data_IF_142567476595
#
_entry.id   IF_142567476595
#
_cell.length_a   1.000
_cell.length_b   1.000
_cell.length_c   1.000
_cell.angle_alpha   90.00
_cell.angle_beta   90.00
_cell.angle_gamma   90.00
#
_symmetry.space_group_name_H-M   'P 1'
#
loop_
_entity.id
_entity.type
_entity.pdbx_description
1 polymer ?
#
# COMPACT_ATOMS: atom_id res chain seq x y z
N UNK A 1 -7.98 1.32 -14.75
CA UNK A 1 -7.77 3.10 -14.39
C UNK A 1 -7.33 3.86 -15.38
N UNK A 2 -7.97 5.11 -15.80
CA UNK A 2 -6.39 5.74 -16.50
C UNK A 2 -6.07 7.23 -15.60
N UNK A 3 -4.50 7.53 -16.00
CA UNK A 3 -3.86 8.12 -14.76
C UNK A 3 -4.68 9.21 -14.94
N UNK A 4 -5.68 10.09 -15.90
CA UNK A 4 -6.10 11.29 -15.19
C UNK A 4 -7.12 11.40 -14.54
N UNK A 5 -7.84 10.14 -14.15
CA UNK A 5 -8.85 9.67 -12.91
C UNK A 5 -8.09 9.39 -11.80
N UNK A 6 -6.84 8.87 -12.02
CA UNK A 6 -6.09 8.20 -10.86
C UNK A 6 -5.71 9.82 -9.73
N UNK A 7 -5.29 10.64 -10.87
CA UNK A 7 -4.86 11.93 -10.33
C UNK A 7 -5.44 12.71 -9.60
N UNK A 8 -7.01 12.68 -10.25
CA UNK A 8 -8.02 13.48 -10.22
C UNK A 8 -8.62 12.99 -7.77
N UNK A 9 -8.34 11.57 -8.79
CA UNK A 9 -8.79 10.86 -7.11
C UNK A 9 -7.70 11.32 -5.92
N UNK A 10 -6.39 11.53 -6.57
CA UNK A 10 -5.44 12.21 -5.60
C UNK A 10 -6.27 13.50 -4.94
N UNK A 11 -6.12 14.38 -5.77
CA UNK A 11 -6.66 15.42 -6.12
C UNK A 11 -8.42 15.54 -5.02
N UNK A 12 -8.79 14.60 -4.35
CA UNK A 12 -9.90 14.69 -3.61
C UNK A 12 -11.41 14.49 -4.37
N UNK A 13 -11.27 13.96 -5.71
CA UNK A 13 -12.48 13.67 -6.31
C UNK A 13 -13.03 12.50 -5.61
N UNK A 14 -14.45 12.97 -5.42
CA UNK A 14 -15.42 11.66 -4.84
C UNK A 14 -15.26 10.61 -5.99
N UNK A 15 -14.97 9.49 -5.15
CA UNK A 15 -15.16 7.98 -6.60
C UNK A 15 -16.19 7.86 -6.56
N UNK A 16 -16.63 7.38 -7.93
CA UNK A 16 -18.08 5.87 -8.26
C UNK A 16 -17.04 4.90 -7.71
N UNK A 17 -17.99 3.94 -7.59
CA UNK A 17 -17.94 2.24 -6.95
C UNK A 17 -17.04 1.95 -8.32
N UNK A 18 -16.90 2.11 -8.99
CA UNK A 18 -16.23 1.53 -10.12
C UNK A 18 -14.66 2.29 -9.78
N UNK A 19 -15.05 3.64 -10.10
CA UNK A 19 -13.52 4.21 -10.17
C UNK A 19 -12.79 4.10 -8.08
N UNK A 20 -13.74 3.58 -7.60
CA UNK A 20 -13.24 2.97 -6.21
C UNK A 20 -12.41 1.85 -6.13
N UNK A 21 -13.04 0.96 -6.60
CA UNK A 21 -13.09 -0.55 -7.04
C UNK A 21 -11.62 -0.74 -7.64
N UNK A 22 -11.38 0.48 -9.17
CA UNK A 22 -10.11 0.12 -10.10
C UNK A 22 -8.99 1.07 -8.92
N UNK A 23 -9.20 1.49 -7.99
CA UNK A 23 -8.08 2.39 -6.98
C UNK A 23 -7.72 1.62 -6.17
N UNK A 24 -8.66 1.17 -5.51
CA UNK A 24 -7.97 -0.60 -4.60
C UNK A 24 -7.11 -0.94 -5.44
N UNK A 25 -7.14 -1.88 -6.73
CA UNK A 25 -6.77 -2.34 -7.56
C UNK A 25 -5.47 -2.34 -7.58
N UNK A 26 -5.39 -0.66 -7.86
CA UNK A 26 -4.31 -0.42 -8.18
C UNK A 26 -3.19 0.06 -6.68
N UNK A 27 -4.15 0.56 -5.87
CA UNK A 27 -3.31 0.24 -4.52
C UNK A 27 -2.68 -0.84 -4.32
N UNK A 28 -3.39 -1.47 -4.09
CA UNK A 28 -2.91 -3.17 -3.81
C UNK A 28 -1.54 -3.63 -4.48
N UNK A 29 -1.41 -3.21 -5.45
CA UNK A 29 0.47 -3.51 -6.30
C UNK A 29 1.24 -2.43 -6.08
N UNK A 30 0.67 -1.58 -5.58
CA UNK A 30 1.77 -0.38 -4.87
C UNK A 30 2.67 -0.61 -4.07
N UNK A 31 4.39 -0.47 -4.31
CA UNK A 31 5.29 -0.91 -2.99
C UNK A 31 4.64 0.24 -1.83
N UNK A 32 5.64 0.07 -0.50
CA UNK A 32 5.44 0.45 0.82
C UNK A 32 5.59 1.93 0.63
N UNK A 33 6.30 2.36 -0.19
CA UNK A 33 7.01 4.17 -0.23
C UNK A 33 6.17 4.62 -0.80
N UNK A 34 5.57 4.20 -1.64
CA UNK A 34 4.19 4.91 -2.60
C UNK A 34 3.02 5.35 -2.18
N UNK A 35 2.49 3.83 -1.39
CA UNK A 35 1.63 4.13 -0.57
C UNK A 35 1.91 4.84 0.73
N UNK A 36 2.89 5.20 0.81
CA UNK A 36 3.37 6.33 2.10
C UNK A 36 3.14 7.62 1.72
N UNK A 37 3.86 7.40 0.28
CA UNK A 37 3.97 9.34 -0.41
C UNK A 37 2.55 9.19 -1.01
N UNK A 38 1.50 8.56 -1.04
CA UNK A 38 0.42 8.72 -1.24
C UNK A 38 -0.54 9.52 -0.15
N UNK A 39 -0.51 9.05 0.91
CA UNK A 39 -0.77 9.00 2.42
C UNK A 39 -0.65 10.23 3.29
N UNK A 40 0.81 10.68 2.55
CA UNK A 40 1.34 12.49 2.82
C UNK A 40 1.44 13.26 1.86
N UNK A 41 1.40 12.95 0.79
CA UNK A 41 1.47 14.32 -0.36
C UNK A 41 -0.16 14.63 -0.89
N UNK A 42 -1.13 13.54 -1.01
CA UNK A 42 -2.38 13.31 -1.41
C UNK A 42 -3.18 14.26 -0.31
N UNK A 43 -3.18 15.41 0.39
CA UNK A 43 -3.77 15.83 1.40
C UNK A 43 -5.55 16.20 0.89
N UNK A 44 -5.63 16.44 -0.79
CA UNK A 44 -7.33 16.14 -0.29
C UNK A 44 -7.97 14.82 -0.90
N UNK A 45 -7.30 13.76 -0.54
CA UNK A 45 -7.20 12.43 -0.80
C UNK A 45 -8.53 12.08 0.13
N UNK A 46 -10.04 11.33 -0.59
CA UNK A 46 -11.05 11.07 -0.08
C UNK A 46 -10.88 9.79 1.13
N UNK A 47 -11.64 10.66 2.47
CA UNK A 47 -11.49 9.40 3.60
C UNK A 47 -11.20 8.07 3.19
N UNK A 48 -12.29 7.54 2.38
CA UNK A 48 -12.79 6.06 1.95
C UNK A 48 -11.47 5.62 1.10
N UNK A 49 -10.76 6.49 0.10
CA UNK A 49 -9.32 5.86 -0.57
C UNK A 49 -7.90 6.24 0.49
N UNK A 50 -8.43 6.98 1.48
CA UNK A 50 -7.12 7.45 2.36
C UNK A 50 -7.16 6.28 3.34
N UNK A 51 -8.31 5.61 3.74
CA UNK A 51 -8.85 4.35 4.90
C UNK A 51 -8.28 2.72 4.00
N UNK A 52 -8.50 2.90 2.78
CA UNK A 52 -8.15 1.89 1.99
C UNK A 52 -6.30 1.62 1.72
N UNK A 53 -5.81 3.05 1.07
CA UNK A 53 -4.52 3.30 0.97
C UNK A 53 -4.01 2.85 2.21
N UNK A 54 -3.98 3.53 3.82
CA UNK A 54 -3.64 3.25 4.42
C UNK A 54 -3.65 1.67 5.39
N UNK A 55 -4.42 1.01 4.93
CA UNK A 55 -4.88 -0.27 5.22
C UNK A 55 -4.35 -1.28 4.73
N UNK A 56 -3.78 -0.55 3.25
CA UNK A 56 -2.62 -2.30 2.61
C UNK A 56 -1.42 -1.49 2.89
N UNK A 57 -1.07 -0.27 3.24
CA UNK A 57 0.22 0.34 3.95
C UNK A 57 0.80 -1.14 5.00
N UNK A 58 -0.49 -0.53 6.03
CA UNK A 58 -0.26 -1.37 7.51
C UNK A 58 -0.22 -2.84 7.01
N UNK A 59 -0.82 -3.72 6.42
CA UNK A 59 -0.85 -5.23 5.72
C UNK A 59 0.59 -5.68 5.01
N UNK A 60 0.87 -4.61 4.47
CA UNK A 60 2.21 -4.70 3.62
C UNK A 60 3.27 -4.63 4.72
N UNK A 61 3.53 -3.26 5.47
CA UNK A 61 4.30 -3.68 6.44
C UNK A 61 4.66 -5.00 7.18
N UNK A 62 3.41 -5.09 7.77
CA UNK A 62 3.19 -6.52 8.52
C UNK A 62 3.86 -7.93 8.05
N UNK A 63 3.17 -7.64 7.20
CA UNK A 63 4.07 -8.67 5.66
C UNK A 63 5.36 -9.05 5.72
N UNK A 64 6.06 -7.67 5.65
CA UNK A 64 7.42 -7.21 5.42
C UNK A 64 8.22 -7.87 6.73
N UNK A 65 7.77 -7.51 8.02
CA UNK A 65 8.49 -8.04 9.24
C UNK A 65 8.35 -9.38 9.40
N UNK A 66 7.40 -10.06 9.14
CA UNK A 66 7.20 -11.29 9.14
C UNK A 66 8.29 -12.42 8.45
N UNK A 67 8.16 -11.90 6.75
CA UNK A 67 9.48 -12.42 5.96
C UNK A 67 11.02 -11.90 6.42
N UNK A 68 11.15 -10.80 6.62
CA UNK A 68 12.32 -10.12 7.47
C UNK A 68 12.38 -11.51 9.39
N UNK A 69 11.84 -11.89 9.67
CA UNK A 69 12.32 -12.15 10.75
C UNK A 69 12.12 -13.87 10.87
N UNK A 70 11.28 -14.14 9.51
CA UNK A 70 11.56 -15.85 9.13
C UNK A 70 12.96 -15.88 8.44
N UNK A 71 13.56 -15.01 7.62
CA UNK A 71 14.70 -15.38 6.75
C UNK A 71 15.84 -15.16 7.93
N UNK A 72 15.86 -13.99 9.01
CA UNK A 72 16.51 -14.23 10.14
C UNK A 72 16.79 -16.01 10.98
N UNK A 73 15.53 -16.31 11.37
CA UNK A 73 15.59 -17.42 11.58
C UNK A 73 16.31 -18.37 10.74
N UNK A 74 15.50 -18.55 9.25
CA UNK A 74 16.78 -19.55 8.49
C UNK A 74 17.76 -19.37 8.33
N UNK A 75 18.68 -18.04 8.59
CA UNK A 75 19.77 -17.80 8.72
C UNK A 75 20.77 -18.16 9.52
N UNK A 76 19.81 -18.21 10.75
CA UNK A 76 20.36 -18.48 12.30
C UNK A 76 20.89 -20.00 12.16
N UNK A 77 19.52 -20.34 11.83
CA UNK A 77 19.75 -22.29 11.72
C UNK A 77 21.25 -22.47 10.79
N UNK A 78 21.00 -21.83 9.61
CA UNK A 78 21.74 -22.15 8.71
C UNK A 78 23.66 -22.26 9.31
N UNK A 79 23.90 -20.82 10.16
CA UNK A 79 24.63 -20.96 10.63
C UNK A 79 25.11 -21.88 11.73
N UNK A 80 24.51 -21.96 12.20
CA UNK A 80 24.03 -22.76 13.81
C UNK A 80 24.65 -24.69 13.26
N UNK A 81 24.68 -24.73 11.54
CA UNK A 81 24.78 -26.35 11.67
C UNK A 81 26.23 -26.59 10.13
N UNK A 82 27.00 -24.99 10.14
CA UNK A 82 28.41 -24.95 9.85
C UNK A 82 29.34 -24.81 10.75
#
# INVERSE_FOLDING_TARGET
MNTQIFDALLDGKQPTIDEYADFVAVVEKLPIDLLWKILTEAKNLNGHLRNVTNKTLQEKIQRKNVDDALDAIVTGMTNRFR
#
